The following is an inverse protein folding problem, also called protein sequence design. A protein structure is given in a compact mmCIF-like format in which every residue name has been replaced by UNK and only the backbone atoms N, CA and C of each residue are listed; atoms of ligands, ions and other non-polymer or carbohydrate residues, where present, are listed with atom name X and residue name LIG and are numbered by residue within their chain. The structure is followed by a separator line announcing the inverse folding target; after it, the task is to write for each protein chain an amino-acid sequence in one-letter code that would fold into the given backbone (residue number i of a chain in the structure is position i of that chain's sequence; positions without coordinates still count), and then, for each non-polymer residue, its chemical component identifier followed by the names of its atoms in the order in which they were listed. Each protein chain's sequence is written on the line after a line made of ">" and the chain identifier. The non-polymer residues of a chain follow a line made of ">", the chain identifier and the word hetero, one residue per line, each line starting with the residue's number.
data_IF_100170064470
#
_entry.id   IF_100170064470
#
_cell.length_a   1.000
_cell.length_b   1.000
_cell.length_c   1.000
_cell.angle_alpha   90.00
_cell.angle_beta   90.00
_cell.angle_gamma   90.00
#
_symmetry.space_group_name_H-M   'P 1'
#
loop_
_entity.id
_entity.type
_entity.pdbx_description
1 polymer ?
#
# COMPACT_ATOMS: atom_id res chain seq x y z
N UNK A 1 50.75 -14.42 46.15
CA UNK A 1 50.76 -15.31 44.30
C UNK A 1 51.58 -15.05 43.68
N UNK A 2 51.96 -15.58 42.88
CA UNK A 2 52.43 -15.70 41.76
C UNK A 2 53.50 -17.19 41.81
N UNK A 3 52.55 -18.51 41.80
CA UNK A 3 53.57 -20.00 41.23
C UNK A 3 52.57 -20.78 39.98
N UNK A 4 52.39 -19.81 39.04
CA UNK A 4 51.65 -20.09 37.89
C UNK A 4 52.68 -19.97 36.59
N UNK A 5 53.62 -19.51 36.98
CA UNK A 5 54.42 -19.55 35.33
C UNK A 5 55.66 -20.47 35.21
N UNK A 6 56.10 -21.21 36.39
CA UNK A 6 57.12 -22.09 36.76
C UNK A 6 56.66 -23.67 35.71
N UNK A 7 55.56 -23.69 36.55
CA UNK A 7 54.87 -25.07 35.74
C UNK A 7 54.48 -25.29 34.12
N UNK A 8 54.37 -24.05 33.48
CA UNK A 8 54.67 -23.40 32.03
C UNK A 8 55.54 -23.54 31.14
N UNK A 9 56.46 -23.71 31.46
CA UNK A 9 58.17 -23.84 30.95
C UNK A 9 58.56 -25.47 31.18
N UNK A 10 58.49 -26.25 31.69
CA UNK A 10 58.66 -27.71 32.07
C UNK A 10 57.98 -28.38 30.86
N UNK A 11 56.47 -28.16 30.52
CA UNK A 11 55.81 -28.67 29.43
C UNK A 11 56.66 -28.59 27.74
N UNK A 12 57.18 -27.87 28.28
CA UNK A 12 57.84 -27.21 26.44
C UNK A 12 59.27 -28.07 25.84
N UNK A 13 59.17 -29.14 27.09
CA UNK A 13 61.02 -29.63 27.05
C UNK A 13 60.55 -31.37 26.11
N UNK A 14 58.76 -31.47 26.10
CA UNK A 14 58.80 -33.02 25.48
C UNK A 14 57.86 -32.76 24.12
N UNK A 15 58.32 -33.75 23.46
CA UNK A 15 58.16 -34.06 21.96
C UNK A 15 56.93 -33.53 21.89
N UNK A 16 55.85 -34.18 22.42
CA UNK A 16 54.68 -34.16 22.68
C UNK A 16 53.61 -32.75 22.84
N UNK A 17 54.65 -31.84 23.30
CA UNK A 17 53.80 -30.38 23.74
C UNK A 17 54.66 -29.66 22.69
N UNK A 18 55.53 -29.80 21.55
CA UNK A 18 56.06 -29.22 20.35
C UNK A 18 54.97 -29.24 19.13
N UNK A 19 54.68 -31.04 19.64
CA UNK A 19 53.64 -30.99 18.14
C UNK A 19 52.41 -30.35 18.50
N UNK A 20 51.74 -30.75 19.45
CA UNK A 20 50.58 -29.99 19.59
C UNK A 20 51.04 -28.34 19.45
N UNK A 21 51.95 -27.59 19.86
CA UNK A 21 52.05 -26.32 19.73
C UNK A 21 51.97 -26.02 17.72
N UNK A 22 52.52 -27.19 17.25
CA UNK A 22 52.50 -26.71 15.56
C UNK A 22 51.09 -27.22 15.25
N UNK A 23 50.33 -27.71 15.54
CA UNK A 23 49.56 -28.26 15.45
C UNK A 23 47.74 -27.41 16.07
N UNK A 24 48.03 -26.58 16.78
CA UNK A 24 47.84 -25.41 17.28
C UNK A 24 47.89 -24.12 16.26
N UNK A 25 49.21 -23.84 16.34
CA UNK A 25 49.77 -22.89 15.11
C UNK A 25 48.46 -22.62 13.87
N UNK A 26 48.71 -24.84 13.49
CA UNK A 26 48.22 -24.80 12.36
C UNK A 26 46.62 -24.61 12.34
N UNK A 27 46.00 -24.64 13.28
CA UNK A 27 44.67 -24.43 12.77
C UNK A 27 44.00 -23.03 13.13
N UNK A 28 44.64 -22.77 13.89
CA UNK A 28 44.23 -21.01 13.85
C UNK A 28 43.93 -20.33 12.77
N UNK A 29 44.63 -20.36 11.48
CA UNK A 29 44.19 -20.07 10.20
C UNK A 29 42.73 -20.66 9.97
N UNK A 30 42.61 -21.54 9.91
CA UNK A 30 41.33 -22.12 9.98
C UNK A 30 40.10 -21.85 10.95
N UNK A 31 40.06 -21.63 11.91
CA UNK A 31 39.45 -21.01 12.90
C UNK A 31 39.15 -19.31 12.22
N UNK A 32 39.96 -18.83 11.96
CA UNK A 32 40.15 -17.12 11.55
C UNK A 32 39.29 -17.35 10.35
N UNK A 33 39.76 -17.79 9.82
CA UNK A 33 38.98 -18.15 7.98
C UNK A 33 37.02 -18.63 8.03
N UNK A 34 37.21 -19.12 9.41
CA UNK A 34 35.10 -19.62 9.59
C UNK A 34 34.79 -18.53 10.16
N UNK A 35 35.68 -18.07 11.34
CA UNK A 35 34.72 -16.81 12.02
C UNK A 35 34.74 -15.74 11.36
N UNK A 36 35.72 -14.95 10.19
CA UNK A 36 35.55 -14.13 9.26
C UNK A 36 34.01 -14.67 8.26
N UNK A 37 33.89 -15.63 7.67
CA UNK A 37 32.75 -16.33 7.01
C UNK A 37 31.31 -16.16 7.75
N UNK A 38 32.05 -16.38 9.07
CA UNK A 38 30.37 -16.52 9.56
C UNK A 38 29.85 -14.96 10.58
N UNK A 39 31.39 -13.88 10.65
CA UNK A 39 30.80 -12.26 10.41
C UNK A 39 30.37 -11.91 9.19
N UNK A 40 30.48 -12.39 8.22
CA UNK A 40 30.18 -11.71 7.08
C UNK A 40 28.89 -12.45 6.77
N UNK A 41 28.48 -13.93 7.08
CA UNK A 41 27.47 -14.26 6.69
C UNK A 41 26.42 -13.66 7.22
N UNK A 42 26.77 -13.19 8.47
CA UNK A 42 25.69 -12.08 9.48
C UNK A 42 24.82 -10.94 9.29
N UNK A 43 26.24 -10.36 8.73
CA UNK A 43 26.28 -9.20 8.12
C UNK A 43 25.49 -9.12 6.78
N UNK A 44 25.66 -9.88 6.15
CA UNK A 44 24.56 -10.04 4.61
C UNK A 44 23.10 -10.91 4.88
N UNK A 45 22.97 -11.37 5.97
CA UNK A 45 22.19 -11.76 6.17
C UNK A 45 20.90 -10.61 6.85
N UNK A 46 21.40 -9.73 7.82
CA UNK A 46 20.71 -8.66 8.35
C UNK A 46 20.47 -7.55 7.15
N UNK A 47 21.18 -7.44 6.19
CA UNK A 47 21.20 -6.92 4.98
C UNK A 47 20.17 -7.05 3.87
N UNK A 48 20.44 -8.55 3.90
CA UNK A 48 19.00 -9.05 2.80
C UNK A 48 17.50 -8.67 3.47
N UNK A 49 17.61 -8.93 4.64
CA UNK A 49 15.95 -9.02 5.56
C UNK A 49 15.69 -7.35 5.30
N UNK A 50 16.61 -6.52 5.49
CA UNK A 50 15.95 -5.22 4.97
C UNK A 50 15.74 -4.97 3.90
N UNK A 51 16.23 -5.76 2.59
CA UNK A 51 16.07 -4.64 0.83
C UNK A 51 14.89 -5.74 0.87
N UNK A 52 14.51 -7.13 1.33
CA UNK A 52 13.65 -7.86 0.91
C UNK A 52 12.00 -7.23 1.41
N UNK A 53 12.32 -6.39 2.47
CA UNK A 53 10.99 -5.81 3.33
C UNK A 53 11.37 -4.47 2.34
N UNK A 54 12.05 -3.49 2.23
CA UNK A 54 11.98 -2.72 1.48
C UNK A 54 11.35 -3.27 -0.54
N UNK A 55 11.57 -4.03 -1.11
CA UNK A 55 11.23 -4.61 -2.45
C UNK A 55 9.87 -5.27 -2.04
N UNK A 56 9.04 -6.07 -0.88
CA UNK A 56 7.87 -5.97 -0.45
C UNK A 56 7.38 -4.70 -0.49
N UNK A 57 7.52 -3.50 0.55
CA UNK A 57 6.75 -2.34 0.51
C UNK A 57 6.48 -1.96 -1.06
N UNK A 58 7.71 -1.58 -1.20
CA UNK A 58 7.91 -0.73 -2.88
C UNK A 58 6.58 -1.65 -3.74
N UNK A 59 6.73 -2.66 -4.24
CA UNK A 59 5.71 -3.30 -4.70
C UNK A 59 4.36 -3.36 -4.23
N UNK A 60 4.26 -3.50 -3.34
CA UNK A 60 3.08 -3.35 -2.49
C UNK A 60 2.08 -1.53 -2.83
N UNK A 61 3.16 -0.57 -2.33
CA UNK A 61 2.88 0.58 -2.84
C UNK A 61 2.35 0.59 -4.24
N UNK A 62 3.23 0.34 -5.23
CA UNK A 62 2.78 0.43 -6.73
C UNK A 62 1.94 -0.67 -6.66
N UNK A 63 1.50 -1.49 -6.72
CA UNK A 63 0.04 -2.17 -6.47
C UNK A 63 -0.92 -1.49 -5.99
N UNK A 64 -1.25 -0.78 -4.79
CA UNK A 64 -2.12 0.45 -4.57
C UNK A 64 -2.23 1.39 -5.25
N UNK A 65 -0.87 1.96 -5.88
CA UNK A 65 -0.71 2.72 -6.69
C UNK A 65 -1.47 2.56 -8.05
N UNK A 66 -1.20 1.65 -8.85
CA UNK A 66 -2.01 1.24 -10.13
C UNK A 66 -3.34 0.81 -9.67
N UNK A 67 -3.88 0.28 -8.54
CA UNK A 67 -5.21 -0.13 -8.64
C UNK A 67 -5.90 1.20 -8.21
N UNK A 68 -5.46 2.16 -8.01
CA UNK A 68 -6.09 3.68 -7.72
C UNK A 68 -5.99 4.24 -8.93
N UNK A 69 -4.88 4.32 -9.92
CA UNK A 69 -4.81 4.95 -11.10
C UNK A 69 -6.50 4.34 -11.93
N UNK A 70 -5.90 2.90 -12.09
CA UNK A 70 -7.29 2.45 -12.97
C UNK A 70 -8.61 2.80 -12.05
N UNK A 71 -9.32 2.84 -11.16
CA UNK A 71 -10.14 3.63 -10.49
C UNK A 71 -10.50 5.06 -11.16
N UNK A 72 -9.22 5.84 -10.77
CA UNK A 72 -9.74 7.34 -11.07
C UNK A 72 -9.40 7.31 -12.91
N UNK A 73 -9.19 6.84 -13.71
CA UNK A 73 -9.10 6.52 -15.31
C UNK A 73 -10.68 6.36 -15.56
N UNK A 74 -11.19 4.84 -15.00
CA UNK A 74 -12.49 4.50 -14.96
C UNK A 74 -13.86 5.67 -14.93
N UNK A 75 -13.33 6.23 -13.46
CA UNK A 75 -14.46 7.30 -13.15
C UNK A 75 -14.60 8.73 -14.20
N UNK A 76 -13.52 9.00 -14.38
CA UNK A 76 -13.12 9.93 -15.54
C UNK A 76 -13.67 9.39 -16.84
N UNK A 77 -13.69 8.44 -17.55
CA UNK A 77 -14.59 8.04 -18.29
C UNK A 77 -16.26 7.84 -18.32
N UNK A 78 -16.46 7.75 -16.95
CA UNK A 78 -17.59 7.51 -16.48
C UNK A 78 -18.43 9.08 -16.63
N UNK A 79 -17.54 9.96 -16.06
CA UNK A 79 -17.62 11.20 -15.75
C UNK A 79 -18.07 12.48 -17.32
N UNK A 80 -17.23 11.95 -18.33
CA UNK A 80 -17.22 12.38 -20.06
C UNK A 80 -18.85 11.64 -20.76
N UNK A 81 -19.41 10.32 -19.50
CA UNK A 81 -20.58 10.00 -20.42
C UNK A 81 -21.91 11.02 -20.57
N UNK A 82 -22.04 11.31 -21.36
CA UNK A 82 -23.50 12.20 -21.82
C UNK A 82 -24.22 11.64 -20.98
N UNK A 83 -24.27 10.44 -20.46
CA UNK A 83 -25.97 9.75 -19.56
C UNK A 83 -25.86 10.28 -18.51
N UNK A 84 -24.23 10.96 -18.08
CA UNK A 84 -24.44 11.22 -16.45
C UNK A 84 -23.86 12.87 -16.23
N UNK A 85 -24.22 13.65 -17.61
CA UNK A 85 -23.52 15.36 -18.05
C UNK A 85 -24.80 15.68 -17.93
N UNK A 86 -25.60 15.06 -18.53
CA UNK A 86 -27.41 15.30 -19.01
C UNK A 86 -28.34 15.40 -17.92
N UNK A 87 -27.77 14.74 -16.97
CA UNK A 87 -29.08 14.69 -15.56
C UNK A 87 -29.94 13.80 -15.68
N UNK A 88 -29.97 13.57 -16.99
CA UNK A 88 -31.31 12.29 -17.51
C UNK A 88 -31.35 11.49 -16.56
N UNK A 89 -31.69 11.69 -15.63
CA UNK A 89 -31.98 10.55 -13.74
C UNK A 89 -32.00 8.80 -14.41
N UNK A 90 -32.92 8.53 -15.33
CA UNK A 90 -33.23 7.12 -15.74
C UNK A 90 -32.25 6.69 -16.32
N UNK A 91 -31.82 7.41 -17.55
CA UNK A 91 -30.48 6.96 -17.91
C UNK A 91 -29.22 6.67 -17.79
N UNK A 92 -28.71 8.14 -16.59
CA UNK A 92 -27.61 7.65 -15.70
C UNK A 92 -27.53 6.73 -14.75
N UNK A 93 -29.20 6.39 -14.11
CA UNK A 93 -29.22 5.09 -13.09
C UNK A 93 -29.43 3.83 -14.16
N UNK A 94 -29.54 3.25 -15.19
CA UNK A 94 -29.06 2.59 -15.99
C UNK A 94 -27.80 2.37 -16.50
N UNK A 95 -26.75 3.00 -17.15
CA UNK A 95 -25.68 3.45 -17.31
C UNK A 95 -24.64 3.25 -15.88
N UNK A 96 -25.01 3.59 -15.08
CA UNK A 96 -24.27 3.79 -13.65
C UNK A 96 -24.23 1.98 -13.21
N UNK A 97 -25.57 1.65 -13.32
CA UNK A 97 -25.89 0.24 -12.66
C UNK A 97 -25.19 -1.04 -14.17
N UNK A 98 -25.14 -0.47 -15.51
CA UNK A 98 -23.91 -1.49 -16.29
C UNK A 98 -22.99 -1.17 -16.12
N UNK A 99 -22.30 0.13 -15.60
CA UNK A 99 -21.20 0.06 -15.27
C UNK A 99 -20.88 -0.51 -13.58
N UNK A 100 -21.29 -0.56 -13.16
CA UNK A 100 -21.15 -1.14 -11.73
C UNK A 100 -21.10 -3.10 -12.09
N UNK A 101 -22.30 -3.30 -12.32
CA UNK A 101 -22.33 -4.73 -13.27
C UNK A 101 -20.54 -5.25 -13.48
N UNK A 102 -20.38 -4.94 -14.56
CA UNK A 102 -18.89 -4.85 -15.62
C UNK A 102 -17.72 -5.11 -14.43
N UNK A 103 -17.91 -4.11 -13.27
CA UNK A 103 -16.41 -3.61 -12.12
C UNK A 103 -16.95 -4.39 -10.65
N UNK A 104 -18.06 -4.49 -10.56
CA UNK A 104 -18.47 -5.57 -9.12
C UNK A 104 -16.94 -5.73 -8.12
N UNK A 105 -16.28 -6.26 -8.70
CA UNK A 105 -15.05 -6.18 -7.94
C UNK A 105 -14.00 -5.47 -7.29
N UNK A 106 -14.47 -4.16 -8.00
CA UNK A 106 -13.86 -3.33 -7.81
C UNK A 106 -14.27 -1.96 -7.11
N UNK A 107 -15.63 -1.84 -7.41
CA UNK A 107 -16.72 -1.17 -7.07
C UNK A 107 -17.89 -1.62 -5.84
N UNK A 108 -17.89 -0.92 -4.84
CA UNK A 108 -18.98 -1.31 -4.06
C UNK A 108 -20.54 -0.70 -4.29
N UNK A 109 -20.09 0.50 -5.05
CA UNK A 109 -21.41 1.67 -5.58
C UNK A 109 -20.61 2.63 -6.58
N UNK A 110 -21.37 3.07 -7.48
CA UNK A 110 -20.94 4.28 -8.05
C UNK A 110 -22.16 5.05 -8.08
N UNK A 111 -21.98 6.65 -8.01
CA UNK A 111 -22.96 7.08 -7.82
C UNK A 111 -22.61 9.20 -8.68
N UNK A 112 -23.44 9.60 -8.91
CA UNK A 112 -22.98 11.12 -9.72
C UNK A 112 -23.53 12.18 -8.83
N UNK A 113 -23.04 13.10 -8.41
CA UNK A 113 -23.60 14.33 -7.64
C UNK A 113 -23.85 15.40 -8.79
N UNK A 114 -24.76 16.28 -8.07
CA UNK A 114 -24.84 17.80 -8.67
C UNK A 114 -23.90 18.69 -7.84
N UNK A 115 -23.81 20.10 -8.33
CA UNK A 115 -22.45 21.17 -7.48
C UNK A 115 -22.82 21.11 -6.04
N UNK A 116 -23.76 21.06 -5.61
CA UNK A 116 -24.34 21.19 -4.09
C UNK A 116 -24.30 20.02 -3.60
N UNK A 117 -23.48 18.54 -3.90
CA UNK A 117 -23.31 17.39 -3.22
C UNK A 117 -24.67 16.50 -3.09
N UNK A 118 -26.09 17.17 -3.60
CA UNK A 118 -27.08 16.03 -4.01
C UNK A 118 -27.04 14.87 -4.92
N UNK A 119 -27.46 14.06 -4.60
CA UNK A 119 -27.50 12.81 -5.31
C UNK A 119 -28.09 12.98 -6.56
N UNK A 120 -27.89 13.22 -7.95
CA UNK A 120 -28.54 12.59 -9.45
C UNK A 120 -28.68 11.37 -9.98
N UNK A 121 -27.87 10.94 -9.64
CA UNK A 121 -28.01 9.26 -9.50
C UNK A 121 -26.99 8.44 -9.44
N UNK A 122 -27.48 6.80 -8.62
CA UNK A 122 -25.92 5.69 -8.76
C UNK A 122 -26.63 4.64 -9.23
N UNK A 123 -26.06 3.80 -9.11
CA UNK A 123 -26.22 2.21 -9.73
C UNK A 123 -27.26 1.31 -8.72
N UNK A 124 -26.61 2.05 -7.46
CA UNK A 124 -27.52 1.35 -6.65
C UNK A 124 -28.10 1.94 -5.72
N UNK A 125 -29.45 1.99 -4.43
CA UNK A 125 -29.73 2.88 -3.44
C UNK A 125 -28.84 3.29 -2.95
N UNK A 126 -28.53 4.33 -2.10
CA UNK A 126 -27.45 4.64 -1.02
C UNK A 126 -28.02 5.19 0.32
N UNK A 127 -27.41 5.05 1.38
CA UNK A 127 -27.79 5.47 2.87
C UNK A 127 -28.21 6.45 2.36
N UNK A 128 -29.19 7.21 3.29
CA UNK A 128 -29.47 8.75 3.93
C UNK A 128 -27.96 9.61 4.05
N UNK A 129 -27.53 8.40 4.91
CA UNK A 129 -26.16 9.26 5.48
C UNK A 129 -25.33 9.73 4.40
N UNK A 130 -25.17 9.26 2.85
CA UNK A 130 -24.48 9.47 1.99
C UNK A 130 -24.93 10.41 0.88
N UNK A 131 -25.88 11.50 0.98
CA UNK A 131 -26.40 12.26 0.04
C UNK A 131 -26.73 13.24 0.80
N UNK A 132 -26.82 14.07 -0.02
CA UNK A 132 -27.32 15.66 0.30
C UNK A 132 -26.29 16.96 0.97
N UNK A 133 -27.09 17.38 1.56
CA UNK A 133 -26.14 18.87 2.66
C UNK A 133 -24.66 17.74 3.28
N UNK A 134 -25.26 16.95 3.77
CA UNK A 134 -23.94 15.63 4.84
C UNK A 134 -22.51 15.90 3.23
N UNK A 135 -22.90 15.55 2.15
CA UNK A 135 -21.77 15.31 1.62
C UNK A 135 -20.52 16.58 0.99
N UNK A 136 -21.51 17.99 1.39
CA UNK A 136 -21.63 18.69 0.47
C UNK A 136 -20.16 19.30 1.57
N UNK A 137 -20.14 18.94 2.81
CA UNK A 137 -19.77 19.62 3.44
C UNK A 137 -18.40 18.10 3.79
N UNK A 138 -17.68 17.45 3.12
CA UNK A 138 -17.15 16.77 2.93
C UNK A 138 -15.84 17.16 2.08
N UNK A 139 -14.39 17.01 3.12
CA UNK A 139 -13.26 17.67 2.65
C UNK A 139 -13.21 17.34 1.19
N UNK A 140 -13.17 15.85 1.03
CA UNK A 140 -12.78 15.37 -0.27
C UNK A 140 -14.25 16.19 -1.51
N UNK A 141 -15.26 16.22 -1.32
CA UNK A 141 -15.96 16.69 -2.47
C UNK A 141 -15.47 18.27 -2.85
N UNK A 142 -15.21 19.03 -1.21
CA UNK A 142 -14.76 20.65 -1.64
C UNK A 142 -12.90 20.26 -2.33
N UNK A 143 -12.16 19.40 -2.05
CA UNK A 143 -10.96 19.09 -3.23
C UNK A 143 -11.80 19.15 -4.63
N UNK A 144 -12.53 18.01 -4.68
CA UNK A 144 -12.76 17.75 -6.56
C UNK A 144 -13.33 19.31 -6.83
N UNK A 145 -14.30 19.84 -6.27
CA UNK A 145 -14.87 21.14 -6.52
C UNK A 145 -13.98 22.04 -6.97
N UNK A 146 -12.93 22.75 -5.84
CA UNK A 146 -11.61 23.92 -5.77
C UNK A 146 -10.69 22.96 -6.67
N UNK A 147 -9.92 22.03 -6.94
CA UNK A 147 -8.84 21.46 -7.33
C UNK A 147 -9.69 20.84 -8.96
N UNK A 148 -10.71 20.58 -9.51
CA UNK A 148 -11.09 20.06 -10.29
C UNK A 148 -10.22 18.67 -10.75
N UNK A 149 -9.93 17.93 -9.46
CA UNK A 149 -9.20 16.73 -9.97
C UNK A 149 -9.94 16.01 -9.20
N UNK A 150 -9.28 14.70 -9.07
CA UNK A 150 -9.94 13.32 -8.61
C UNK A 150 -9.29 13.36 -6.75
N UNK A 151 -10.03 12.95 -6.61
CA UNK A 151 -9.82 13.03 -4.81
C UNK A 151 -10.35 11.95 -4.29
N UNK A 152 -9.69 11.26 -2.82
CA UNK A 152 -9.95 10.03 -2.60
C UNK A 152 -10.17 10.59 -0.89
N UNK A 153 -11.50 10.19 -0.41
CA UNK A 153 -12.46 10.49 1.07
C UNK A 153 -11.63 9.78 1.84
N UNK A 154 -11.46 9.79 3.26
CA UNK A 154 -11.07 8.95 3.99
C UNK A 154 -11.69 7.45 4.22
N UNK A 155 -11.68 6.44 4.79
CA UNK A 155 -11.82 5.15 5.05
C UNK A 155 -13.25 5.53 6.01
N UNK A 156 -14.12 4.83 5.42
CA UNK A 156 -15.19 4.43 6.46
C UNK A 156 -15.86 3.25 6.30
N UNK A 157 -16.62 2.75 7.34
CA UNK A 157 -17.06 1.72 8.30
C UNK A 157 -18.27 1.91 7.11
N UNK A 158 -18.96 0.09 6.53
CA UNK A 158 -20.00 0.36 5.80
C UNK A 158 -21.32 0.41 6.51
N UNK A 159 -22.31 0.61 5.65
CA UNK A 159 -23.83 0.50 6.52
C UNK A 159 -24.17 -0.87 6.43
N UNK A 160 -25.19 -1.30 6.69
CA UNK A 160 -25.77 -3.10 6.69
C UNK A 160 -25.72 -3.06 5.14
N UNK A 161 -26.06 -2.61 3.83
CA UNK A 161 -25.99 -2.60 2.63
C UNK A 161 -24.69 -2.90 1.96
N UNK A 162 -23.69 -2.85 2.78
CA UNK A 162 -22.32 -2.92 2.03
C UNK A 162 -21.35 -3.20 3.35
N UNK A 163 -21.59 -4.69 3.75
CA UNK A 163 -20.34 -4.65 5.06
C UNK A 163 -18.90 -4.61 4.46
N UNK A 164 -18.02 -4.09 5.44
CA UNK A 164 -16.83 -3.62 5.78
C UNK A 164 -16.38 -2.42 5.30
N UNK A 165 -15.02 -2.20 5.11
CA UNK A 165 -14.22 -0.73 5.22
C UNK A 165 -14.35 -0.50 3.45
N UNK A 166 -14.90 1.01 3.35
CA UNK A 166 -15.02 1.24 1.78
C UNK A 166 -14.46 2.40 2.12
N UNK A 167 -13.87 3.22 0.76
CA UNK A 167 -13.12 4.58 1.03
C UNK A 167 -14.06 5.44 -0.35
N UNK A 168 -14.36 6.54 -0.72
CA UNK A 168 -15.09 7.16 -1.77
C UNK A 168 -13.76 7.41 -2.94
N UNK A 169 -13.78 6.92 -4.39
CA UNK A 169 -12.74 7.99 -4.81
C UNK A 169 -13.45 8.68 -5.75
N UNK A 170 -13.74 9.75 -5.79
CA UNK A 170 -14.26 11.00 -6.75
C UNK A 170 -13.58 11.46 -7.97
N UNK A 171 -14.33 11.55 -8.92
CA UNK A 171 -14.02 12.64 -10.08
C UNK A 171 -14.58 13.79 -10.30
N UNK A 172 -14.28 14.96 -10.97
CA UNK A 172 -15.04 16.00 -11.13
C UNK A 172 -15.74 15.60 -12.39
N UNK A 173 -17.08 16.08 -12.72
CA UNK A 173 -17.62 16.32 -13.78
C UNK A 173 -17.58 17.23 -14.10
N UNK A 174 -17.00 17.60 -15.53
CA UNK A 174 -16.80 18.90 -16.24
C UNK A 174 -17.77 19.01 -17.64
N UNK A 175 -18.33 20.37 -17.71
CA UNK A 175 -18.60 20.45 -19.14
C UNK A 175 -17.92 21.87 -19.56
N UNK A 176 -16.93 21.43 -20.38
CA UNK A 176 -15.98 22.44 -20.17
C UNK A 176 -15.45 22.85 -19.44
N UNK A 177 -15.31 24.33 -18.86
CA UNK A 177 -14.71 24.83 -17.59
C UNK A 177 -15.29 24.38 -16.56
N UNK A 178 -16.85 24.42 -16.86
CA UNK A 178 -17.83 24.70 -16.19
C UNK A 178 -17.94 23.06 -15.19
N UNK A 179 -17.59 22.93 -13.61
CA UNK A 179 -17.69 21.94 -12.75
C UNK A 179 -19.53 21.83 -12.93
N UNK A 180 -19.70 20.38 -13.13
CA UNK A 180 -21.72 20.01 -12.87
C UNK A 180 -21.73 18.91 -11.68
N UNK A 181 -20.33 18.75 -11.38
CA UNK A 181 -20.91 17.90 -9.96
C UNK A 181 -19.63 16.96 -9.56
#
# INVERSE_FOLDING_TARGET
>A
MNNVNAARWEVLGTVRARLMMLLTIAAIPLVAMAALVAWQNYAITAGRAKQAVLLVREAAVARHEAALESVQQTLAAVAQAEMVRTSAAERCHAFLSNVLALNRDRFGNVAALDPGGRLQCSAEPLPPALIGSAIASEPWFDSVRREQKSAIGLARDGSVSSPGRFTVVAAPIMDGPRFQG
#
